data_IF_045231462788
#
_entry.id   IF_045231462788
#
_cell.length_a   1.000
_cell.length_b   1.000
_cell.length_c   1.000
_cell.angle_alpha   90.00
_cell.angle_beta   90.00
_cell.angle_gamma   90.00
#
_symmetry.space_group_name_H-M   'P 1'
#
loop_
_entity.id
_entity.type
_entity.pdbx_description
1 polymer ?
#
# COMPACT_ATOMS: atom_id res chain seq x y z
N UNK A 1 -8.35 -30.29 8.89
CA UNK A 1 -7.33 -30.06 7.98
C UNK A 1 -7.55 -28.68 6.91
N UNK A 2 -7.31 -27.43 7.26
CA UNK A 2 -7.10 -26.27 6.52
C UNK A 2 -6.08 -26.39 5.41
N UNK A 3 -6.53 -26.19 4.34
CA UNK A 3 -5.84 -26.01 2.70
C UNK A 3 -5.30 -24.73 3.03
N UNK A 4 -3.70 -24.58 3.27
CA UNK A 4 -3.25 -23.69 3.01
C UNK A 4 -2.88 -23.49 1.52
N UNK A 5 -3.31 -21.83 0.84
CA UNK A 5 -3.55 -22.03 -0.89
C UNK A 5 -2.25 -20.78 -0.67
N UNK A 6 -1.09 -20.65 -1.20
CA UNK A 6 0.02 -20.04 -1.06
C UNK A 6 0.30 -19.09 -2.55
N UNK A 7 -0.07 -17.90 -2.43
CA UNK A 7 -0.45 -16.66 -3.55
C UNK A 7 1.08 -16.37 -4.05
N UNK A 8 1.59 -16.56 -4.61
CA UNK A 8 2.84 -16.48 -5.84
C UNK A 8 2.57 -14.74 -6.37
N UNK A 9 3.19 -13.67 -5.93
CA UNK A 9 3.73 -12.87 -6.52
C UNK A 9 4.27 -12.90 -8.33
N UNK A 10 3.93 -13.10 -8.99
CA UNK A 10 4.66 -12.71 -10.42
C UNK A 10 4.94 -11.35 -10.67
N UNK A 11 6.28 -10.78 -10.14
CA UNK A 11 6.64 -9.84 -11.16
C UNK A 11 7.09 -10.18 -12.33
N UNK A 12 6.24 -9.09 -13.23
CA UNK A 12 7.21 -8.55 -14.77
C UNK A 12 7.91 -7.82 -14.85
N UNK A 13 9.22 -7.60 -14.77
CA UNK A 13 10.32 -7.20 -15.03
C UNK A 13 10.13 -7.20 -17.09
N UNK A 14 9.90 -6.45 -16.98
CA UNK A 14 10.61 -6.60 -18.69
C UNK A 14 11.47 -4.97 -19.49
N UNK A 15 12.51 -5.27 -19.52
CA UNK A 15 13.90 -4.60 -19.96
C UNK A 15 13.29 -3.73 -21.19
N UNK A 16 13.65 -2.57 -20.95
CA UNK A 16 13.89 -1.79 -23.09
C UNK A 16 14.69 -2.11 -23.16
N UNK A 17 14.77 -3.02 -24.31
CA UNK A 17 16.25 -2.50 -25.07
C UNK A 17 15.30 -2.14 -26.69
N UNK A 18 16.07 -1.11 -27.23
CA UNK A 18 15.57 -0.22 -28.32
C UNK A 18 15.61 -0.64 -29.23
N UNK A 19 14.73 -0.85 -30.27
CA UNK A 19 14.63 -1.01 -31.93
C UNK A 19 13.76 -0.04 -32.04
N UNK A 20 14.07 0.59 -33.31
CA UNK A 20 13.46 1.52 -34.18
C UNK A 20 12.62 0.97 -35.22
N UNK A 21 11.37 0.77 -34.90
CA UNK A 21 10.57 0.96 -36.54
C UNK A 21 9.74 1.77 -36.59
N UNK A 22 9.24 2.04 -37.68
CA UNK A 22 8.50 2.97 -38.33
C UNK A 22 6.90 2.99 -38.29
N UNK A 23 6.55 4.17 -38.01
CA UNK A 23 4.73 4.02 -37.35
C UNK A 23 3.73 3.37 -38.17
N UNK A 24 2.96 1.75 -37.89
CA UNK A 24 1.94 1.83 -39.41
C UNK A 24 0.94 1.34 -38.62
N UNK A 25 -0.23 2.58 -39.48
CA UNK A 25 -1.58 2.69 -38.83
C UNK A 25 -2.00 1.21 -38.19
N UNK A 26 -2.52 1.07 -36.81
CA UNK A 26 -3.24 0.20 -36.65
C UNK A 26 -4.85 -0.28 -36.91
N UNK A 27 -5.30 -0.90 -37.19
CA UNK A 27 -6.60 -0.70 -37.21
C UNK A 27 -7.35 -0.95 -35.98
N UNK A 28 -8.69 -0.04 -36.06
CA UNK A 28 -9.33 -0.50 -35.15
C UNK A 28 -9.61 -1.52 -34.38
N UNK A 29 -8.85 -2.10 -33.25
CA UNK A 29 -9.18 -3.80 -32.51
C UNK A 29 -10.70 -3.68 -31.52
N UNK A 30 -11.19 -4.39 -32.18
CA UNK A 30 -12.79 -4.62 -31.57
C UNK A 30 -12.42 -5.32 -29.36
N UNK A 31 -12.73 -4.43 -28.94
CA UNK A 31 -13.15 -4.13 -27.38
C UNK A 31 -13.46 -6.03 -27.21
N UNK A 32 -13.02 -6.56 -26.96
CA UNK A 32 -13.48 -7.98 -26.29
C UNK A 32 -14.87 -7.55 -25.03
N UNK A 33 -16.13 -8.32 -24.85
CA UNK A 33 -17.14 -8.39 -24.43
C UNK A 33 -16.81 -7.95 -23.06
N UNK A 34 -16.90 -7.06 -22.14
CA UNK A 34 -16.71 -6.75 -20.83
C UNK A 34 -17.60 -8.25 -20.09
N UNK A 35 -16.45 -9.13 -19.39
CA UNK A 35 -17.09 -9.66 -18.55
C UNK A 35 -17.81 -9.26 -17.47
N UNK A 36 -19.20 -9.72 -17.46
CA UNK A 36 -19.97 -9.54 -16.22
C UNK A 36 -19.62 -9.72 -14.90
N UNK A 37 -19.10 -8.77 -14.10
CA UNK A 37 -18.63 -8.42 -13.02
C UNK A 37 -19.85 -9.08 -12.15
N UNK A 38 -19.86 -10.06 -11.69
CA UNK A 38 -21.14 -10.99 -10.95
C UNK A 38 -20.15 -10.31 -9.68
N UNK A 39 -20.84 -9.05 -8.80
CA UNK A 39 -20.79 -7.77 -8.26
C UNK A 39 -21.40 -8.76 -6.57
N UNK A 40 -21.03 -9.16 -6.07
CA UNK A 40 -21.21 -9.76 -4.01
C UNK A 40 -22.07 -8.66 -3.77
N UNK A 41 -23.44 -8.25 -3.81
CA UNK A 41 -23.81 -7.60 -2.93
C UNK A 41 -24.17 -8.17 -1.87
N UNK A 42 -23.67 -7.02 -0.50
CA UNK A 42 -24.79 -7.50 0.60
C UNK A 42 -25.92 -6.89 0.95
N UNK A 43 -27.11 -7.63 0.68
CA UNK A 43 -28.23 -7.03 0.61
C UNK A 43 -29.12 -7.47 1.86
N UNK A 44 -29.94 -6.38 2.54
CA UNK A 44 -29.97 -6.24 4.14
C UNK A 44 -31.66 -5.95 3.53
N UNK A 45 -32.25 -7.17 3.67
CA UNK A 45 -33.99 -6.86 3.28
C UNK A 45 -34.69 -6.15 4.66
N UNK A 46 -35.09 -5.22 4.76
CA UNK A 46 -36.26 -4.73 6.21
C UNK A 46 -37.84 -4.87 6.19
N UNK A 47 -37.96 -4.84 4.45
CA UNK A 47 -39.74 -5.25 4.09
C UNK A 47 -39.68 -6.04 2.80
N UNK A 48 -40.65 -6.40 2.23
CA UNK A 48 -40.52 -6.69 1.27
C UNK A 48 -40.43 -5.92 -0.23
N UNK A 49 -40.38 -4.37 -0.16
CA UNK A 49 -40.49 -3.68 -0.73
C UNK A 49 -39.25 -2.79 -0.38
N UNK A 50 -38.48 -2.83 0.41
CA UNK A 50 -36.70 -1.95 0.72
C UNK A 50 -35.69 -2.88 1.02
N UNK A 51 -34.63 -2.28 0.35
CA UNK A 51 -33.17 -2.98 0.27
C UNK A 51 -32.43 -1.46 0.53
N UNK A 52 -31.46 -2.20 1.33
CA UNK A 52 -30.29 -1.06 1.51
C UNK A 52 -29.13 -2.15 1.27
N UNK A 53 -28.32 -1.42 -0.17
CA UNK A 53 -27.23 -2.09 -0.91
C UNK A 53 -26.14 -0.91 -0.65
N UNK A 54 -24.78 -1.97 -0.31
CA UNK A 54 -23.61 -1.04 -0.59
C UNK A 54 -22.38 -1.51 -0.91
N UNK A 55 -22.45 -0.57 -2.15
CA UNK A 55 -21.76 -0.45 -3.56
C UNK A 55 -20.36 -1.16 -3.15
N UNK A 56 -19.70 -2.04 -3.73
CA UNK A 56 -18.22 -2.77 -3.48
C UNK A 56 -17.40 -1.90 -4.16
N UNK A 57 -16.08 -2.05 -2.73
CA UNK A 57 -15.55 -0.91 -2.59
C UNK A 57 -14.31 -1.75 -1.88
N UNK A 58 -13.25 -0.65 -1.93
CA UNK A 58 -11.91 -0.94 -0.68
C UNK A 58 -12.49 -0.62 0.61
N UNK A 59 -12.28 -1.61 1.22
CA UNK A 59 -12.33 -1.88 2.55
C UNK A 59 -11.36 -1.97 3.72
N UNK A 60 -9.93 -1.56 3.12
CA UNK A 60 -8.67 -1.74 3.68
C UNK A 60 -7.73 -0.89 2.83
N UNK A 61 -7.38 -0.02 3.16
CA UNK A 61 -6.52 1.45 2.77
C UNK A 61 -5.05 0.81 3.74
N UNK A 62 -3.96 1.48 3.41
CA UNK A 62 -2.52 1.55 3.63
C UNK A 62 -2.74 3.26 4.17
N UNK A 63 -1.48 3.46 5.35
CA UNK A 63 -1.54 5.04 5.82
C UNK A 63 -1.27 5.55 5.30
N UNK A 64 -1.92 6.74 5.28
CA UNK A 64 -2.12 8.20 4.40
C UNK A 64 -2.49 8.19 2.92
N UNK A 65 -3.13 6.87 2.62
CA UNK A 65 -3.66 6.73 0.79
C UNK A 65 -5.33 7.35 1.15
N UNK A 66 -5.44 7.44 0.08
CA UNK A 66 -6.77 8.06 -0.22
C UNK A 66 -8.03 6.80 -0.13
N UNK A 67 -8.60 7.02 0.90
CA UNK A 67 -9.92 5.97 0.22
C UNK A 67 -11.14 6.93 -0.12
N UNK A 68 -11.43 6.15 -1.48
CA UNK A 68 -12.86 6.73 -2.36
C UNK A 68 -13.69 5.82 -1.84
N UNK A 69 -14.89 6.53 -1.33
CA UNK A 69 -16.24 6.07 -1.04
C UNK A 69 -16.97 5.57 -2.28
N UNK A 70 -16.88 4.18 -1.95
CA UNK A 70 -18.14 3.66 -3.11
C UNK A 70 -20.21 4.03 -3.33
N UNK A 71 -19.78 4.37 -1.97
CA UNK A 71 -21.49 4.37 -1.46
C UNK A 71 -22.02 3.45 -1.21
N UNK A 72 -23.66 4.03 -1.04
CA UNK A 72 -24.26 2.72 -0.83
C UNK A 72 -25.67 3.82 -0.98
N UNK A 73 -27.01 2.50 -1.63
CA UNK A 73 -28.12 2.99 -2.07
C UNK A 73 -29.24 2.50 -1.44
N UNK A 74 -30.25 3.41 -1.02
CA UNK A 74 -31.63 2.64 -0.37
C UNK A 74 -33.06 2.67 -1.90
N UNK A 75 -33.12 1.28 -1.69
CA UNK A 75 -33.87 0.61 -2.59
C UNK A 75 -35.58 0.68 -2.38
N UNK A 76 -36.47 0.92 -2.98
CA UNK A 76 -38.20 1.08 -2.64
C UNK A 76 -38.82 1.24 -4.09
N UNK A 77 -39.68 -0.17 -3.95
CA UNK A 77 -40.54 -0.40 -4.52
C UNK A 77 -39.78 -0.10 -6.74
N UNK A 78 -38.45 -0.78 -6.83
CA UNK A 78 -37.45 -0.55 -7.72
C UNK A 78 -36.85 0.51 -8.30
N UNK A 79 -37.30 1.83 -7.18
CA UNK A 79 -36.86 2.80 -7.60
C UNK A 79 -35.06 2.77 -6.35
N UNK A 80 -34.40 3.55 -7.00
CA UNK A 80 -33.07 3.47 -6.26
C UNK A 80 -32.45 5.10 -5.76
N UNK A 81 -31.87 5.02 -4.44
CA UNK A 81 -31.94 6.65 -4.25
C UNK A 81 -30.13 6.36 -3.74
N UNK A 82 -29.53 7.66 -3.90
CA UNK A 82 -28.13 7.34 -2.74
C UNK A 82 -28.39 8.05 -1.84
N UNK A 83 -27.66 6.65 -1.08
CA UNK A 83 -27.69 7.42 0.74
C UNK A 83 -26.23 8.17 1.12
N UNK A 84 -26.68 8.89 2.32
CA UNK A 84 -25.70 10.17 2.05
C UNK A 84 -24.75 9.53 3.50
N UNK A 85 -23.62 9.63 3.53
CA UNK A 85 -22.65 9.81 4.53
C UNK A 85 -22.33 11.24 5.23
N UNK A 86 -22.56 11.02 6.76
CA UNK A 86 -21.83 12.24 7.69
C UNK A 86 -20.50 11.63 8.02
N UNK A 87 -19.85 10.70 8.22
CA UNK A 87 -18.08 10.16 8.18
C UNK A 87 -17.34 10.32 7.27
N UNK A 88 -16.32 10.66 7.52
CA UNK A 88 -15.07 10.39 6.91
C UNK A 88 -14.17 9.75 7.15
N UNK A 89 -13.16 8.86 6.74
CA UNK A 89 -12.09 7.91 7.04
C UNK A 89 -10.64 8.36 7.78
N UNK A 90 -10.50 8.90 8.54
CA UNK A 90 -9.21 9.39 8.95
C UNK A 90 -8.07 8.76 8.65
N UNK A 91 -7.31 8.80 7.57
CA UNK A 91 -6.33 7.94 6.58
C UNK A 91 -4.85 7.89 7.34
N UNK A 92 -4.86 8.99 8.24
CA UNK A 92 -3.38 9.57 8.89
C UNK A 92 -3.84 8.18 10.53
N UNK A 93 -4.26 7.50 10.58
CA UNK A 93 -3.99 6.62 12.18
C UNK A 93 -4.22 5.19 11.33
N UNK A 94 -3.90 4.63 11.97
CA UNK A 94 -4.26 3.19 12.05
C UNK A 94 -5.30 2.75 13.01
N UNK A 95 -6.56 2.44 12.24
CA UNK A 95 -7.81 2.07 12.91
C UNK A 95 -8.77 1.33 12.01
N UNK A 96 -9.71 1.11 12.16
CA UNK A 96 -11.00 0.56 11.95
C UNK A 96 -11.83 1.92 11.92
N UNK A 97 -12.56 2.59 10.40
CA UNK A 97 -13.19 3.48 10.71
C UNK A 97 -15.01 2.69 10.45
N UNK A 98 -16.03 3.44 10.98
CA UNK A 98 -17.08 2.84 10.96
C UNK A 98 -17.84 4.08 9.78
N UNK A 99 -18.16 3.94 8.32
CA UNK A 99 -18.97 4.73 7.67
C UNK A 99 -20.71 4.29 7.84
N UNK A 100 -20.76 5.57 7.95
CA UNK A 100 -22.65 5.46 8.09
C UNK A 100 -23.08 5.82 7.13
N UNK A 101 -24.14 4.99 6.49
CA UNK A 101 -25.04 5.71 5.25
C UNK A 101 -26.05 5.75 5.84
N UNK A 102 -27.03 6.92 5.60
CA UNK A 102 -28.02 7.19 5.88
C UNK A 102 -29.11 7.78 4.77
N UNK A 103 -30.32 7.28 4.75
CA UNK A 103 -31.68 7.62 4.12
C UNK A 103 -32.95 7.54 5.27
N UNK A 104 -33.59 8.74 4.78
CA UNK A 104 -34.45 9.22 5.46
C UNK A 104 -35.92 9.27 4.44
N UNK A 105 -37.06 8.16 4.70
CA UNK A 105 -38.03 7.85 4.24
C UNK A 105 -39.31 7.64 5.21
N UNK A 106 -40.30 8.03 4.58
CA UNK A 106 -41.75 7.75 5.84
C UNK A 106 -40.92 8.39 7.36
N UNK A 107 -40.66 9.34 7.31
CA UNK A 107 -40.22 9.73 9.09
C UNK A 107 -39.17 8.60 9.85
N UNK A 108 -38.59 7.70 8.99
CA UNK A 108 -38.15 6.60 9.80
C UNK A 108 -36.63 7.45 8.80
N UNK A 109 -35.34 6.45 9.49
CA UNK A 109 -34.40 6.86 9.09
C UNK A 109 -33.55 5.23 8.70
N UNK A 110 -33.07 5.28 7.75
CA UNK A 110 -32.37 3.62 7.26
C UNK A 110 -31.15 3.75 7.50
N UNK A 111 -30.35 2.86 8.12
CA UNK A 111 -28.45 3.01 8.08
C UNK A 111 -27.76 1.53 7.46
N UNK A 112 -27.12 1.72 6.89
CA UNK A 112 -25.52 0.18 6.39
C UNK A 112 -24.58 0.95 7.61
N UNK A 113 -23.51 0.38 7.25
CA UNK A 113 -22.26 0.36 7.78
C UNK A 113 -21.55 0.08 6.86
N UNK A 114 -20.56 0.71 6.56
CA UNK A 114 -19.17 0.04 5.71
C UNK A 114 -18.20 0.22 6.99
N UNK A 115 -17.38 -0.79 6.98
CA UNK A 115 -15.77 -0.73 8.04
C UNK A 115 -15.17 -0.56 6.94
N UNK A 116 -13.98 0.27 7.14
CA UNK A 116 -12.74 0.57 6.56
C UNK A 116 -11.34 0.37 7.19
N UNK A 117 -10.20 -0.60 7.53
CA UNK A 117 -9.25 -0.71 7.55
C UNK A 117 -8.43 0.05 7.30
N UNK A 118 -8.04 1.52 8.11
CA UNK A 118 -6.66 1.89 7.94
C UNK A 118 -5.53 1.21 8.73
N UNK A 119 -4.60 0.61 7.98
CA UNK A 119 -3.29 -0.55 7.95
C UNK A 119 -2.01 0.17 8.12
N UNK A 120 -1.02 -0.18 8.27
CA UNK A 120 0.22 0.53 7.95
C UNK A 120 0.81 -0.90 7.15
N UNK A 121 1.56 -1.09 5.98
CA UNK A 121 2.28 -2.54 5.32
C UNK A 121 2.86 -2.19 4.69
N UNK A 122 3.37 -0.50 4.51
CA UNK A 122 4.03 -0.22 3.67
C UNK A 122 5.50 -0.09 4.31
N UNK A 123 7.09 -0.88 4.22
CA UNK A 123 8.46 -0.73 4.99
C UNK A 123 8.92 0.88 4.56
N UNK A 124 9.52 0.84 5.77
CA UNK A 124 10.64 2.36 5.25
C UNK A 124 11.03 2.03 3.90
N UNK A 125 11.58 2.97 3.10
CA UNK A 125 12.52 3.48 2.24
C UNK A 125 13.81 4.14 2.11
N UNK A 126 14.55 3.12 2.46
CA UNK A 126 16.34 3.77 2.48
C UNK A 126 16.85 3.79 1.36
N UNK A 127 17.68 4.71 1.35
CA UNK A 127 18.85 5.44 0.77
C UNK A 127 20.38 5.42 1.54
N UNK A 128 20.87 5.10 0.66
CA UNK A 128 22.50 4.88 0.87
C UNK A 128 23.07 6.75 1.38
N UNK A 129 23.24 7.31 2.08
CA UNK A 129 24.15 8.77 1.60
C UNK A 129 25.11 8.55 0.93
N UNK A 130 25.66 9.12 0.27
CA UNK A 130 26.89 9.02 -0.19
C UNK A 130 28.19 9.31 0.78
N UNK A 131 28.93 8.64 0.88
CA UNK A 131 30.39 8.40 1.62
C UNK A 131 31.63 7.77 0.72
N UNK A 132 32.28 7.65 1.67
CA UNK A 132 33.30 6.47 1.58
C UNK A 132 33.36 4.94 1.56
N UNK A 133 33.49 4.64 0.42
CA UNK A 133 33.50 3.35 0.29
C UNK A 133 34.51 2.50 0.33
N UNK A 134 35.89 3.34 0.09
CA UNK A 134 37.19 2.73 -0.10
C UNK A 134 38.27 3.99 0.86
N UNK A 135 39.12 2.70 1.53
CA UNK A 135 39.92 3.72 2.69
C UNK A 135 41.19 3.09 2.84
N UNK A 136 42.11 3.48 2.24
CA UNK A 136 43.70 2.62 3.07
C UNK A 136 43.83 2.29 4.18
N UNK A 137 44.65 1.36 5.05
CA UNK A 137 44.86 0.85 5.60
C UNK A 137 45.77 2.32 7.18
N UNK A 138 44.81 1.93 8.13
CA UNK A 138 44.94 3.03 9.02
C UNK A 138 44.61 4.20 8.36
N UNK A 139 43.88 4.25 7.60
CA UNK A 139 42.53 5.94 6.84
C UNK A 139 41.21 5.41 8.15
N UNK A 140 40.55 6.76 8.03
CA UNK A 140 39.56 6.94 9.27
C UNK A 140 38.14 6.30 8.14
N UNK A 141 37.39 5.67 8.08
CA UNK A 141 36.13 5.74 7.41
C UNK A 141 34.98 6.50 8.81
N UNK A 142 33.97 6.88 8.32
CA UNK A 142 33.17 7.71 8.86
C UNK A 142 31.77 7.10 8.35
N UNK A 143 30.88 6.60 8.96
CA UNK A 143 29.42 5.92 8.66
C UNK A 143 28.57 7.76 8.29
N UNK A 144 29.00 7.40 6.52
CA UNK A 144 27.60 8.56 6.39
C UNK A 144 26.08 8.13 6.41
N UNK A 145 25.97 7.27 6.87
CA UNK A 145 24.30 6.81 7.55
C UNK A 145 23.49 6.31 5.96
N UNK A 146 22.55 6.41 6.00
CA UNK A 146 21.48 6.55 5.20
C UNK A 146 20.15 7.62 5.13
N UNK A 147 19.39 7.94 4.32
CA UNK A 147 18.04 8.71 4.42
C UNK A 147 17.73 7.70 4.65
N UNK A 148 15.85 7.77 5.39
CA UNK A 148 14.84 6.90 5.36
C UNK A 148 13.05 7.84 4.93
N UNK A 149 12.42 7.47 4.44
CA UNK A 149 11.73 8.12 4.26
C UNK A 149 10.30 6.94 4.50
N UNK A 150 9.53 7.59 5.95
CA UNK A 150 8.46 6.63 6.15
C UNK A 150 6.89 6.95 5.02
N UNK A 151 6.16 6.02 4.68
CA UNK A 151 4.82 6.85 4.34
C UNK A 151 3.93 6.97 5.61
N UNK A 152 3.86 6.80 6.79
CA UNK A 152 2.96 7.00 8.19
C UNK A 152 3.30 8.24 8.83
N UNK A 153 5.09 8.79 7.98
CA UNK A 153 4.90 10.14 8.67
C UNK A 153 6.06 9.93 10.37
N UNK A 154 5.84 8.62 10.70
CA UNK A 154 6.36 8.54 11.92
C UNK A 154 8.08 8.75 11.82
N UNK A 155 9.18 8.96 13.35
CA UNK A 155 10.26 9.03 13.39
C UNK A 155 10.75 7.57 13.81
N UNK A 156 11.43 6.94 12.87
CA UNK A 156 12.09 5.57 12.87
C UNK A 156 13.93 5.65 13.29
N UNK A 157 13.91 4.78 13.99
CA UNK A 157 15.43 4.27 14.10
C UNK A 157 15.77 3.28 13.56
N UNK A 158 17.06 3.91 13.24
CA UNK A 158 18.06 3.08 11.81
C UNK A 158 18.94 2.19 13.36
N UNK A 159 19.28 1.07 13.09
CA UNK A 159 20.01 -0.19 13.59
C UNK A 159 21.29 -0.53 12.29
N UNK A 160 22.29 -0.08 13.04
CA UNK A 160 23.48 -0.46 12.13
C UNK A 160 23.86 -1.54 12.52
N UNK A 161 24.78 -2.53 11.91
CA UNK A 161 25.22 -3.75 12.19
C UNK A 161 26.45 -4.18 11.50
N UNK A 162 27.16 -4.92 12.22
CA UNK A 162 28.71 -4.48 11.62
C UNK A 162 29.46 -3.61 11.60
N UNK A 163 31.11 -4.05 11.62
CA UNK A 163 32.16 -2.10 11.42
C UNK A 163 33.21 -2.75 10.68
N UNK A 164 33.52 -1.73 10.42
CA UNK A 164 35.08 -1.39 9.83
C UNK A 164 36.20 -1.48 10.39
N UNK A 165 37.10 -2.64 9.73
CA UNK A 165 38.14 -2.41 10.52
C UNK A 165 39.32 -2.16 9.83
N UNK A 166 39.99 -0.71 9.90
CA UNK A 166 40.47 -0.17 8.93
C UNK A 166 42.08 -0.40 8.54
N UNK A 167 42.49 -1.16 9.78
CA UNK A 167 44.33 -1.54 9.64
C UNK A 167 44.08 -2.82 9.09
N UNK A 168 42.81 -3.59 8.75
CA UNK A 168 43.43 -5.34 7.91
C UNK A 168 42.59 -4.64 6.37
N UNK A 169 43.20 -5.02 5.35
CA UNK A 169 43.00 -5.28 3.85
C UNK A 169 41.83 -6.28 4.24
N UNK A 170 40.79 -5.54 3.22
CA UNK A 170 39.18 -6.52 3.12
C UNK A 170 38.26 -5.69 2.58
N UNK A 171 36.76 -6.47 2.58
CA UNK A 171 35.81 -5.79 2.30
C UNK A 171 34.96 -6.42 3.65
N UNK A 172 34.35 -4.91 3.87
CA UNK A 172 33.39 -5.14 5.09
C UNK A 172 32.24 -4.66 4.60
N UNK A 173 31.21 -5.28 5.25
CA UNK A 173 30.00 -5.46 5.26
C UNK A 173 29.30 -4.60 6.37
N UNK A 174 28.65 -3.50 6.29
CA UNK A 174 27.73 -3.00 7.14
C UNK A 174 26.05 -2.72 6.76
N UNK A 175 25.22 -3.21 7.80
CA UNK A 175 24.25 -3.51 7.26
C UNK A 175 23.25 -2.67 7.95
N UNK A 176 22.50 -1.62 7.65
CA UNK A 176 21.08 -1.08 8.15
C UNK A 176 20.29 -0.91 8.01
N UNK A 177 19.17 -1.50 9.24
CA UNK A 177 18.20 -1.94 9.23
C UNK A 177 16.78 -0.57 9.81
N UNK A 178 16.15 -0.74 9.10
CA UNK A 178 15.28 0.34 10.02
C UNK A 178 13.64 -0.31 9.98
N UNK A 179 12.84 -0.65 11.12
CA UNK A 179 11.56 -1.17 11.47
C UNK A 179 10.93 -0.20 11.74
N UNK A 180 9.69 -0.20 11.31
CA UNK A 180 8.12 0.75 11.49
C UNK A 180 7.38 0.40 12.81
N UNK A 181 6.83 1.11 13.28
CA UNK A 181 5.56 0.54 14.83
C UNK A 181 4.60 -0.17 14.39
N UNK A 182 4.32 -0.89 13.20
CA UNK A 182 3.35 -1.95 12.43
C UNK A 182 4.70 -3.03 12.09
N UNK A 183 5.86 -2.65 12.61
CA UNK A 183 6.64 -3.80 12.38
C UNK A 183 6.82 -4.07 10.70
N UNK A 184 6.81 -3.34 9.87
CA UNK A 184 7.27 -3.56 8.40
C UNK A 184 8.76 -3.01 8.51
N UNK A 185 9.55 -3.81 7.76
CA UNK A 185 11.14 -3.69 8.22
C UNK A 185 11.79 -3.43 6.54
N UNK A 186 12.68 -2.71 6.83
CA UNK A 186 13.57 -2.20 5.60
C UNK A 186 15.13 -2.87 5.81
N UNK A 187 16.26 -3.34 4.34
CA UNK A 187 17.33 -3.07 5.19
C UNK A 187 18.28 -2.99 3.71
N UNK A 188 19.55 -2.28 4.12
CA UNK A 188 20.29 -1.96 3.09
C UNK A 188 21.86 -2.10 3.53
N UNK A 189 22.72 -2.79 2.34
CA UNK A 189 23.69 -2.94 2.85
C UNK A 189 25.05 -1.87 2.23
N UNK A 190 25.73 -1.25 2.90
CA UNK A 190 26.83 -0.75 2.63
C UNK A 190 28.36 -1.79 2.35
N UNK A 191 29.39 -1.61 1.13
CA UNK A 191 30.25 -2.21 1.39
C UNK A 191 31.37 -1.66 1.18
N UNK A 192 32.76 -1.45 2.28
CA UNK A 192 33.20 -1.02 2.38
C UNK A 192 34.78 -1.61 2.43
N UNK A 193 35.71 -1.22 1.29
CA UNK A 193 37.20 -1.84 1.01
C UNK A 193 37.74 -0.96 1.76
N UNK A 194 38.83 -1.74 2.42
CA UNK A 194 40.05 -1.14 2.98
C UNK A 194 41.37 -1.91 2.21
N UNK A 195 42.21 -0.73 1.51
CA UNK A 195 43.06 -1.33 0.55
C UNK A 195 44.28 -1.02 0.99
N UNK A 196 45.15 -1.66 0.36
CA UNK A 196 47.00 -0.99 0.86
C UNK A 196 47.32 0.54 0.51
#
# INVERSE_FOLDING_TARGET
MKKIILLVFLVFLVGCNKTTETPTTLAPTTIPPTTEITTNLITSSISDEIYLYLVPGIDTIDINQTWIDAGAYFVVNDDEFQMITSSVVNSSEVDVYSVVYSYEFEEKTYTIKRLVAVVDQTPPVLSLNPGIDTVTVGGTWLNAGIGVVENSGEDVTIVVIGRVDTNTVGTYEITYQVTDSSDNTSTIIRYVNVVE
#
